data_IF_908507824240
#
_entry.id   IF_908507824240
#
_cell.length_a   1.000
_cell.length_b   1.000
_cell.length_c   1.000
_cell.angle_alpha   90.00
_cell.angle_beta   90.00
_cell.angle_gamma   90.00
#
_symmetry.space_group_name_H-M   'P 1'
#
loop_
_entity.id
_entity.type
_entity.pdbx_description
1 polymer ?
#
# COMPACT_ATOMS: atom_id res chain seq x y z
N UNK A 1 -18.76 22.92 -73.78
CA UNK A 1 -18.24 22.67 -72.62
C UNK A 1 -18.20 24.08 -71.52
N UNK A 2 -19.19 23.31 -70.47
CA UNK A 2 -19.49 24.11 -69.70
C UNK A 2 -19.55 23.14 -67.99
N UNK A 3 -19.25 23.19 -67.33
CA UNK A 3 -19.31 22.07 -65.97
C UNK A 3 -20.13 22.93 -65.11
N UNK A 4 -20.95 21.77 -65.04
CA UNK A 4 -22.19 21.91 -64.09
C UNK A 4 -21.39 21.86 -62.81
N UNK A 5 -21.39 22.64 -61.84
CA UNK A 5 -20.92 22.42 -60.13
C UNK A 5 -21.95 22.49 -59.25
N UNK A 6 -22.18 21.23 -58.92
CA UNK A 6 -22.78 20.44 -57.89
C UNK A 6 -22.62 21.02 -56.51
N UNK A 7 -22.86 22.21 -56.03
CA UNK A 7 -22.83 22.91 -54.83
C UNK A 7 -23.08 21.91 -54.03
N UNK A 8 -22.60 21.32 -53.01
CA UNK A 8 -23.00 20.22 -51.89
C UNK A 8 -23.18 21.12 -51.13
N UNK A 9 -24.67 21.45 -50.46
CA UNK A 9 -25.22 22.32 -49.35
C UNK A 9 -24.65 21.52 -47.86
N UNK A 10 -23.97 22.38 -47.31
CA UNK A 10 -23.57 22.05 -45.80
C UNK A 10 -24.60 21.48 -45.07
N UNK A 11 -24.19 19.74 -44.22
CA UNK A 11 -25.30 19.37 -43.72
C UNK A 11 -25.46 20.08 -42.18
N UNK A 12 -26.97 20.30 -42.60
CA UNK A 12 -27.85 21.20 -41.07
C UNK A 12 -27.00 20.82 -39.74
N UNK A 13 -26.55 21.90 -39.23
CA UNK A 13 -27.00 21.90 -37.53
C UNK A 13 -27.75 20.98 -37.34
N UNK A 14 -27.72 19.99 -36.55
CA UNK A 14 -28.40 19.28 -35.54
C UNK A 14 -29.18 20.07 -34.63
N UNK A 15 -30.45 20.44 -34.81
CA UNK A 15 -31.16 21.28 -33.75
C UNK A 15 -32.00 20.46 -33.57
N UNK A 16 -32.09 19.56 -32.34
CA UNK A 16 -33.15 18.97 -31.43
C UNK A 16 -33.06 17.84 -31.47
N UNK A 17 -32.25 17.25 -31.95
CA UNK A 17 -31.82 15.63 -31.35
C UNK A 17 -31.71 15.13 -29.90
N UNK A 18 -31.82 14.07 -29.39
CA UNK A 18 -31.11 13.64 -28.19
C UNK A 18 -29.48 13.67 -28.30
N UNK A 19 -28.63 14.21 -29.17
CA UNK A 19 -27.51 13.93 -29.31
C UNK A 19 -27.33 15.65 -29.45
N UNK A 20 -27.95 16.78 -29.48
CA UNK A 20 -27.69 18.25 -29.17
C UNK A 20 -26.67 18.23 -28.17
N UNK A 21 -25.55 18.98 -27.90
CA UNK A 21 -24.93 19.38 -26.97
C UNK A 21 -25.68 19.89 -25.97
N UNK A 22 -26.03 19.20 -25.38
CA UNK A 22 -26.80 19.91 -23.68
C UNK A 22 -25.42 20.79 -22.81
N UNK A 23 -25.57 21.88 -23.39
CA UNK A 23 -25.19 22.34 -21.77
C UNK A 23 -25.63 22.37 -20.50
N UNK A 24 -24.98 21.46 -20.04
CA UNK A 24 -25.03 20.83 -18.71
C UNK A 24 -24.71 22.64 -18.01
N UNK A 25 -25.53 22.72 -16.81
CA UNK A 25 -24.60 23.82 -16.45
C UNK A 25 -23.50 23.02 -15.25
N UNK A 26 -22.19 23.40 -15.41
CA UNK A 26 -20.75 23.01 -14.77
C UNK A 26 -21.49 22.81 -12.99
N UNK A 27 -22.00 21.78 -12.71
CA UNK A 27 -22.04 21.01 -11.60
C UNK A 27 -20.58 21.53 -10.75
N UNK A 28 -20.55 22.09 -9.94
CA UNK A 28 -19.85 21.85 -9.42
C UNK A 28 -19.51 21.02 -8.08
N UNK A 29 -18.84 19.83 -8.91
CA UNK A 29 -18.33 18.42 -8.61
C UNK A 29 -16.91 18.89 -7.54
N UNK A 30 -16.92 19.11 -6.46
CA UNK A 30 -15.39 19.04 -6.02
C UNK A 30 -14.81 17.75 -6.01
N UNK A 31 -14.15 17.67 -6.48
CA UNK A 31 -13.28 15.78 -6.87
C UNK A 31 -12.17 16.21 -6.01
N UNK A 32 -11.61 17.52 -5.64
CA UNK A 32 -10.68 17.47 -4.84
C UNK A 32 -10.94 18.18 -3.69
N UNK A 33 -9.92 17.85 -2.31
CA UNK A 33 -10.29 18.24 -0.93
C UNK A 33 -11.84 18.23 -0.47
N UNK A 34 -12.00 17.00 -0.66
CA UNK A 34 -13.46 16.53 0.22
C UNK A 34 -13.26 16.12 1.26
N UNK A 35 -14.15 16.54 2.47
CA UNK A 35 -13.75 16.05 3.89
C UNK A 35 -14.41 14.37 4.21
N UNK A 36 -15.64 13.86 3.40
CA UNK A 36 -16.06 12.72 3.86
C UNK A 36 -15.34 11.56 3.05
N UNK A 37 -14.23 11.67 3.03
CA UNK A 37 -13.49 10.46 3.05
C UNK A 37 -13.15 9.84 4.47
N UNK A 38 -13.17 8.58 4.23
CA UNK A 38 -12.53 7.26 5.70
C UNK A 38 -11.31 6.93 5.26
N UNK A 39 -10.61 6.07 6.21
CA UNK A 39 -9.02 5.56 6.22
C UNK A 39 -8.72 4.61 5.12
N UNK A 40 -9.69 4.13 4.70
CA UNK A 40 -9.74 3.21 3.49
C UNK A 40 -10.15 3.56 2.06
N UNK A 41 -10.84 4.78 2.18
CA UNK A 41 -11.63 5.71 1.11
C UNK A 41 -11.27 7.06 1.30
N UNK A 42 -9.75 7.33 1.20
CA UNK A 42 -9.84 8.97 1.69
C UNK A 42 -9.79 9.55 0.23
N UNK A 43 -10.38 11.21 0.05
CA UNK A 43 -10.44 11.90 -0.40
C UNK A 43 -9.06 12.23 -0.98
N UNK A 44 -9.26 12.97 -2.71
CA UNK A 44 -7.77 12.68 -3.09
C UNK A 44 -7.67 14.30 -2.77
N UNK A 45 -6.26 15.28 -2.50
CA UNK A 45 -6.14 16.34 -2.13
C UNK A 45 -5.00 16.96 -3.04
N UNK A 46 -5.65 18.17 -3.06
CA UNK A 46 -4.84 19.18 -4.15
C UNK A 46 -3.97 19.99 -3.09
N UNK A 47 -4.16 20.08 -1.50
CA UNK A 47 -3.24 21.12 -1.35
C UNK A 47 -2.78 20.10 -0.22
N UNK A 48 -1.48 20.42 0.70
CA UNK A 48 -0.83 19.72 1.87
C UNK A 48 -1.84 20.06 2.65
N UNK A 49 -1.99 21.22 3.45
CA UNK A 49 -3.21 21.41 4.72
C UNK A 49 -4.12 20.32 4.55
N UNK A 50 -4.73 20.28 3.41
CA UNK A 50 -6.28 19.03 3.20
C UNK A 50 -5.28 17.47 3.62
N UNK A 51 -4.60 16.95 3.07
CA UNK A 51 -3.80 15.95 3.26
C UNK A 51 -3.47 15.79 4.82
N UNK A 52 -2.83 16.80 5.08
CA UNK A 52 -2.04 16.65 6.58
C UNK A 52 -3.51 16.85 7.65
N UNK A 53 -4.16 17.44 7.12
CA UNK A 53 -5.87 17.52 8.36
C UNK A 53 -6.65 16.30 8.45
N UNK A 54 -6.35 16.14 7.40
CA UNK A 54 -7.26 14.68 6.92
C UNK A 54 -6.61 13.55 7.68
N UNK A 55 -5.21 12.80 7.14
CA UNK A 55 -4.79 12.06 7.97
C UNK A 55 -4.37 12.08 9.26
N UNK A 56 -4.17 13.91 9.76
CA UNK A 56 -3.93 13.51 11.36
C UNK A 56 -5.12 13.63 12.22
N UNK A 57 -6.18 13.34 11.33
CA UNK A 57 -7.17 13.59 12.29
C UNK A 57 -8.45 12.08 11.82
N UNK A 58 -8.27 11.44 11.03
CA UNK A 58 -8.93 10.46 10.28
C UNK A 58 -8.89 8.88 11.31
N UNK A 59 -9.93 8.56 11.94
CA UNK A 59 -10.11 7.15 12.64
C UNK A 59 -9.15 6.32 11.88
N UNK A 60 -8.39 5.36 12.45
CA UNK A 60 -7.36 4.24 11.97
C UNK A 60 -8.18 3.38 13.06
N UNK A 61 -8.81 2.43 11.89
CA UNK A 61 -9.65 0.93 12.73
C UNK A 61 -8.17 0.36 13.77
N UNK A 62 -8.31 -0.33 14.68
CA UNK A 62 -7.55 -1.21 15.43
C UNK A 62 -6.79 -2.15 14.87
N UNK A 63 -7.66 -3.19 13.89
CA UNK A 63 -7.07 -4.30 12.68
C UNK A 63 -6.28 -3.42 12.17
N UNK A 64 -6.04 -2.74 11.83
CA UNK A 64 -4.99 -1.93 10.74
C UNK A 64 -3.97 -1.98 11.58
N UNK A 65 -3.80 -1.34 12.95
CA UNK A 65 -2.80 -0.78 13.72
C UNK A 65 -2.14 -2.62 13.86
N UNK A 66 -2.72 -3.13 14.10
CA UNK A 66 -2.49 -4.87 14.75
C UNK A 66 -1.81 -5.18 13.16
N UNK A 67 -2.50 -5.55 12.11
CA UNK A 67 -2.37 -5.78 10.76
C UNK A 67 -0.87 -5.26 10.48
N UNK A 68 -0.69 -4.05 10.39
CA UNK A 68 0.81 -3.34 10.49
C UNK A 68 1.87 -3.48 11.59
N UNK A 69 1.48 -4.03 12.42
CA UNK A 69 2.44 -4.39 13.36
C UNK A 69 3.05 -6.04 12.83
N UNK A 70 2.31 -6.85 12.59
CA UNK A 70 2.38 -7.63 12.15
C UNK A 70 3.45 -8.12 11.06
N UNK A 71 2.81 -7.15 9.94
CA UNK A 71 3.27 -7.10 8.62
C UNK A 71 4.80 -6.25 8.77
N UNK A 72 5.24 -5.19 9.71
CA UNK A 72 6.49 -4.93 9.50
C UNK A 72 7.80 -6.20 10.41
N UNK A 73 7.01 -7.30 10.93
CA UNK A 73 8.26 -7.91 11.66
C UNK A 73 8.56 -9.02 10.06
N UNK A 74 7.41 -9.09 9.48
CA UNK A 74 7.85 -9.67 8.17
C UNK A 74 8.35 -9.23 7.25
N UNK A 75 8.34 -8.13 6.64
CA UNK A 75 8.80 -7.30 5.94
C UNK A 75 9.96 -6.91 6.24
N UNK A 76 10.70 -6.36 7.16
CA UNK A 76 11.61 -5.88 7.61
C UNK A 76 12.54 -7.13 7.53
N UNK A 77 12.18 -8.84 7.79
CA UNK A 77 13.50 -9.51 7.25
C UNK A 77 13.69 -9.54 5.98
N UNK A 78 12.76 -9.41 5.26
CA UNK A 78 12.85 -9.34 3.70
C UNK A 78 13.67 -8.39 3.17
N UNK A 79 13.01 -7.27 3.85
CA UNK A 79 13.91 -5.98 3.82
C UNK A 79 15.48 -6.00 3.95
N UNK A 80 15.29 -6.61 4.88
CA UNK A 80 17.12 -7.07 4.99
C UNK A 80 17.62 -7.91 4.20
N UNK A 81 17.10 -9.23 3.97
CA UNK A 81 17.41 -10.03 3.19
C UNK A 81 17.68 -9.46 1.51
N UNK A 82 17.36 -8.53 1.22
CA UNK A 82 17.44 -7.93 -0.13
C UNK A 82 18.54 -6.73 -0.15
N UNK A 83 18.55 -6.10 1.27
CA UNK A 83 19.69 -5.28 0.87
C UNK A 83 20.63 -6.38 1.66
N UNK A 84 21.25 -7.67 1.83
CA UNK A 84 22.02 -8.15 1.89
C UNK A 84 22.35 -8.67 0.84
N UNK A 85 21.64 -9.04 -0.29
CA UNK A 85 21.97 -9.82 -1.21
C UNK A 85 22.70 -8.76 -2.24
N UNK A 86 21.74 -7.61 -2.28
CA UNK A 86 22.40 -6.41 -3.24
C UNK A 86 24.09 -6.29 -2.66
N UNK A 87 24.00 -6.00 -1.02
CA UNK A 87 25.32 -5.87 -0.86
C UNK A 87 26.41 -7.13 -1.24
N UNK A 88 26.33 -8.23 -1.06
CA UNK A 88 26.87 -9.26 -1.36
C UNK A 88 27.04 -9.91 -2.66
N UNK A 89 26.14 -9.64 -3.57
CA UNK A 89 25.89 -9.30 -4.89
C UNK A 89 27.42 -8.66 -5.43
N UNK A 90 27.14 -6.72 -5.35
CA UNK A 90 28.19 -6.38 -5.30
C UNK A 90 29.84 -6.41 -4.93
N UNK A 91 29.80 -6.97 -3.66
CA UNK A 91 30.88 -7.44 -3.16
C UNK A 91 31.78 -8.63 -3.90
N UNK A 92 30.80 -9.82 -4.13
CA UNK A 92 31.14 -10.67 -5.03
C UNK A 92 31.39 -10.52 -5.91
N UNK A 93 30.69 -9.64 -6.87
CA UNK A 93 31.45 -9.52 -8.63
C UNK A 93 32.80 -8.63 -8.03
N UNK A 94 32.87 -7.66 -7.24
CA UNK A 94 34.10 -6.88 -7.29
C UNK A 94 35.19 -7.78 -6.70
N UNK A 95 35.13 -9.07 -6.24
CA UNK A 95 36.12 -9.59 -6.20
C UNK A 95 36.40 -10.89 -6.93
N UNK A 96 35.60 -11.71 -7.85
CA UNK A 96 35.67 -12.08 -8.97
C UNK A 96 36.45 -11.29 -9.88
N UNK A 97 35.96 -10.31 -10.14
CA UNK A 97 37.12 -9.05 -10.71
C UNK A 97 38.63 -9.12 -10.27
N UNK A 98 38.53 -9.05 -9.34
CA UNK A 98 40.23 -8.73 -8.36
C UNK A 98 40.91 -10.28 -8.43
N UNK A 99 39.96 -11.45 -8.50
CA UNK A 99 40.55 -12.89 -7.77
C UNK A 99 40.06 -13.66 -9.02
N UNK A 100 40.75 -13.82 -10.54
CA UNK A 100 40.31 -14.58 -11.55
C UNK A 100 40.70 -15.89 -11.01
N UNK A 101 39.72 -16.74 -11.67
CA UNK A 101 39.61 -18.02 -11.21
C UNK A 101 40.77 -18.52 -11.67
N UNK A 102 41.96 -19.44 -10.92
CA UNK A 102 42.99 -20.43 -11.39
C UNK A 102 43.41 -21.56 -12.02
N UNK A 103 43.39 -21.54 -12.74
CA UNK A 103 43.89 -22.76 -14.10
C UNK A 103 43.80 -24.05 -13.22
N UNK A 104 44.61 -24.28 -12.11
CA UNK A 104 45.17 -25.13 -10.89
C UNK A 104 44.88 -24.86 -9.74
N UNK A 105 44.70 -25.68 -8.41
CA UNK A 105 43.99 -25.45 -7.16
C UNK A 105 42.75 -24.70 -7.15
N UNK A 106 41.81 -25.00 -8.07
CA UNK A 106 39.83 -24.64 -7.79
C UNK A 106 39.65 -24.73 -6.19
N UNK A 107 39.77 -25.96 -5.82
CA UNK A 107 39.85 -26.11 -3.85
C UNK A 107 39.85 -25.04 -3.10
N UNK A 108 41.14 -24.96 -3.16
CA UNK A 108 42.25 -23.65 -2.32
C UNK A 108 41.37 -22.52 -2.89
N UNK A 109 41.09 -22.28 -3.81
CA UNK A 109 40.21 -20.86 -4.70
C UNK A 109 38.69 -21.24 -4.15
N UNK A 110 38.02 -21.82 -3.95
CA UNK A 110 37.01 -22.25 -3.23
C UNK A 110 36.77 -22.11 -2.15
N UNK A 111 37.67 -22.16 -1.28
CA UNK A 111 37.66 -22.47 0.64
C UNK A 111 38.10 -20.83 0.73
N UNK A 112 39.05 -20.18 0.32
CA UNK A 112 39.10 -18.90 -0.42
C UNK A 112 38.06 -17.95 -0.08
N UNK A 113 37.45 -17.98 -1.19
CA UNK A 113 36.01 -17.45 -1.49
C UNK A 113 34.95 -17.42 -0.33
N UNK A 114 35.13 -18.52 -0.21
CA UNK A 114 34.06 -19.20 1.09
C UNK A 114 33.86 -18.22 2.44
N UNK A 115 35.47 -18.51 3.27
CA UNK A 115 35.59 -17.51 3.80
C UNK A 115 36.27 -16.45 3.76
N UNK A 116 36.23 -15.64 3.03
CA UNK A 116 36.42 -14.35 2.47
C UNK A 116 34.92 -13.46 2.56
N UNK A 117 33.98 -14.69 1.36
CA UNK A 117 32.30 -14.06 1.54
C UNK A 117 31.68 -14.04 3.08
N UNK A 118 31.76 -14.76 3.31
CA UNK A 118 31.24 -15.03 5.12
C UNK A 118 32.01 -14.32 6.25
N UNK A 119 32.86 -14.01 6.15
CA UNK A 119 33.96 -12.65 6.84
C UNK A 119 33.06 -11.51 6.54
N UNK A 120 32.94 -11.05 4.92
CA UNK A 120 32.10 -10.13 4.90
C UNK A 120 30.84 -9.96 5.05
N UNK A 121 30.14 -10.57 4.88
CA UNK A 121 28.88 -11.03 5.47
C UNK A 121 28.40 -10.82 6.98
N UNK A 122 29.60 -10.85 7.68
CA UNK A 122 29.63 -11.25 8.97
C UNK A 122 29.89 -9.69 9.25
N UNK A 123 30.72 -8.99 8.70
CA UNK A 123 30.82 -7.76 8.89
C UNK A 123 29.99 -6.21 8.25
N UNK A 124 29.09 -6.85 7.67
CA UNK A 124 28.00 -5.88 7.05
C UNK A 124 26.65 -6.06 7.67
N UNK A 125 26.17 -7.22 8.29
CA UNK A 125 25.34 -7.79 8.88
C UNK A 125 24.94 -6.61 9.70
N UNK A 126 25.45 -6.58 10.96
CA UNK A 126 24.92 -5.41 11.77
C UNK A 126 24.89 -4.45 11.13
N UNK A 127 25.24 -3.34 10.25
CA UNK A 127 24.87 -2.07 9.88
C UNK A 127 24.06 -2.42 8.85
N UNK A 128 23.12 -3.43 8.34
CA UNK A 128 22.22 -3.96 7.48
C UNK A 128 21.24 -3.93 8.48
N UNK A 129 21.11 -4.57 9.47
CA UNK A 129 19.92 -4.60 10.18
C UNK A 129 19.72 -3.48 10.88
N UNK A 130 20.50 -2.53 11.63
CA UNK A 130 20.30 -1.47 12.23
C UNK A 130 19.89 -0.50 11.94
N UNK A 131 19.89 -0.24 9.89
CA UNK A 131 19.07 0.64 9.41
C UNK A 131 17.64 0.22 9.73
N UNK A 132 16.79 0.01 10.44
CA UNK A 132 15.15 -0.27 10.77
C UNK A 132 15.03 -0.78 12.31
N UNK A 133 14.09 -0.15 12.98
CA UNK A 133 13.87 -0.11 14.23
C UNK A 133 13.55 -1.83 14.13
N UNK A 134 13.45 -2.90 15.29
CA UNK A 134 13.60 -4.00 15.45
C UNK A 134 12.03 -4.36 15.02
N UNK A 135 11.45 -3.18 16.05
CA UNK A 135 9.24 -2.97 16.37
C UNK A 135 9.22 -1.98 15.99
N UNK A 136 7.44 -1.94 15.66
CA UNK A 136 7.23 -0.82 15.73
C UNK A 136 6.87 -0.47 17.20
N UNK A 137 6.91 0.89 17.51
CA UNK A 137 6.38 1.22 19.26
C UNK A 137 4.91 1.03 18.78
N UNK A 138 4.47 0.54 20.11
CA UNK A 138 3.32 0.19 20.86
C UNK A 138 2.46 1.83 20.71
N UNK A 139 2.88 2.81 20.97
CA UNK A 139 2.04 4.03 21.06
C UNK A 139 2.77 4.47 19.66
N UNK A 140 3.29 4.44 18.88
CA UNK A 140 3.59 5.61 17.77
C UNK A 140 3.39 4.42 16.54
N UNK A 141 2.14 3.38 16.25
CA UNK A 141 2.20 3.03 15.13
C UNK A 141 0.96 3.68 14.24
N UNK A 142 0.14 4.11 15.04
CA UNK A 142 -0.93 4.86 14.73
C UNK A 142 -0.25 6.40 13.90
N UNK A 143 0.63 7.05 14.41
CA UNK A 143 1.28 8.08 13.81
C UNK A 143 2.18 7.49 12.75
N UNK A 144 2.87 6.49 12.55
CA UNK A 144 3.79 6.05 11.72
C UNK A 144 2.74 5.65 10.36
N UNK A 145 1.50 4.85 10.79
CA UNK A 145 0.74 4.79 10.15
C UNK A 145 -0.10 6.27 8.83
N UNK A 146 0.07 7.20 9.83
CA UNK A 146 -0.98 8.91 9.62
C UNK A 146 0.76 8.96 8.61
N UNK A 147 1.76 8.89 9.20
CA UNK A 147 2.90 9.73 8.42
C UNK A 147 2.50 8.94 6.55
N UNK A 148 2.77 7.41 6.63
CA UNK A 148 2.71 6.68 5.40
C UNK A 148 1.62 7.59 4.63
N UNK A 149 0.47 7.43 5.20
CA UNK A 149 -0.62 8.05 4.68
C UNK A 149 -0.84 9.13 3.63
N UNK A 150 -0.38 9.78 4.93
CA UNK A 150 0.33 11.37 3.99
C UNK A 150 0.99 10.97 2.88
N UNK A 151 2.37 10.54 3.08
CA UNK A 151 2.73 9.84 2.08
C UNK A 151 2.29 9.54 0.50
N UNK A 152 1.67 8.80 0.69
CA UNK A 152 0.73 7.74 0.04
C UNK A 152 0.08 8.87 -0.90
N UNK A 153 -0.74 10.13 -0.78
CA UNK A 153 -2.04 10.12 -0.85
C UNK A 153 -1.56 11.79 -0.85
N UNK A 154 -0.22 12.45 -0.58
CA UNK A 154 0.24 13.78 -0.85
C UNK A 154 -0.23 14.21 -1.97
N UNK A 155 -0.31 15.40 -2.36
CA UNK A 155 -0.27 16.04 -3.65
C UNK A 155 0.43 15.39 -4.90
N UNK A 156 0.06 15.36 -6.39
CA UNK A 156 1.20 14.87 -7.30
C UNK A 156 1.05 16.30 -7.53
N UNK A 157 3.10 16.28 -7.82
CA UNK A 157 3.46 17.70 -8.62
C UNK A 157 3.55 17.16 -10.12
N UNK A 158 2.84 16.44 -10.27
CA UNK A 158 2.39 16.42 -11.97
C UNK A 158 1.00 17.18 -12.17
N UNK A 159 0.66 17.52 -10.94
CA UNK A 159 -1.08 18.07 -10.80
C UNK A 159 -0.98 19.45 -10.21
N UNK A 160 -0.37 19.44 -9.68
CA UNK A 160 -0.63 20.27 -7.98
C UNK A 160 1.03 21.11 -8.24
N UNK A 161 0.96 22.37 -7.47
CA UNK A 161 2.70 23.50 -7.14
C UNK A 161 3.68 22.12 -6.50
N UNK A 162 5.09 22.20 -6.87
CA UNK A 162 5.73 20.83 -6.06
C UNK A 162 6.18 21.17 -4.76
N UNK A 163 5.68 22.67 -4.54
CA UNK A 163 5.82 23.28 -2.71
C UNK A 163 4.59 22.10 -1.77
N UNK A 164 3.44 21.87 -2.65
CA UNK A 164 2.80 21.36 -1.93
C UNK A 164 2.87 19.44 -1.40
N UNK A 165 3.59 19.37 -2.49
CA UNK A 165 4.35 18.22 -2.27
C UNK A 165 5.17 17.93 -0.56
N UNK A 166 5.88 18.94 -1.00
CA UNK A 166 7.58 19.49 -0.04
C UNK A 166 7.03 19.64 1.45
N UNK A 167 5.49 20.32 1.65
CA UNK A 167 5.34 20.76 2.66
C UNK A 167 4.59 19.42 3.25
N UNK A 168 4.06 18.74 2.64
CA UNK A 168 3.90 16.92 3.44
C UNK A 168 4.84 16.32 3.93
N UNK A 169 5.68 16.26 2.96
CA UNK A 169 7.08 15.65 3.62
C UNK A 169 7.81 16.49 4.56
N UNK A 170 8.27 17.50 4.76
CA UNK A 170 8.59 18.38 6.03
C UNK A 170 7.66 18.46 7.31
N UNK A 171 6.26 18.18 7.11
CA UNK A 171 5.10 17.99 8.60
C UNK A 171 5.87 17.09 9.53
N UNK A 172 6.12 17.72 10.48
CA UNK A 172 6.63 17.23 11.73
C UNK A 172 5.30 16.49 12.67
N UNK A 173 6.06 14.92 12.60
CA UNK A 173 5.03 13.99 13.46
C UNK A 173 6.03 13.83 14.46
N UNK A 174 4.85 13.80 15.73
CA UNK A 174 5.22 13.27 17.34
C UNK A 174 5.44 12.26 17.17
N UNK A 175 6.46 11.32 17.98
CA UNK A 175 6.47 10.04 17.98
C UNK A 175 6.59 9.97 19.93
N UNK A 176 6.66 8.85 20.73
CA UNK A 176 6.42 8.88 21.59
C UNK A 176 7.87 9.22 22.42
N UNK A 177 9.19 9.22 21.79
CA UNK A 177 10.50 9.56 22.09
C UNK A 177 11.12 10.48 21.36
N UNK A 178 10.60 11.21 20.08
CA UNK A 178 10.79 12.06 19.42
C UNK A 178 10.15 12.66 18.21
N UNK A 179 10.58 13.42 17.97
CA UNK A 179 9.68 14.43 16.63
C UNK A 179 10.37 14.03 15.25
N UNK A 180 9.89 13.21 13.86
CA UNK A 180 10.10 13.24 12.82
C UNK A 180 9.55 13.82 11.88
N UNK A 181 9.83 14.54 10.75
CA UNK A 181 9.07 14.32 9.58
C UNK A 181 8.77 13.37 8.95
N UNK A 182 7.40 13.44 8.43
CA UNK A 182 6.95 12.49 7.10
C UNK A 182 8.17 11.66 6.46
N UNK A 183 8.73 11.95 6.16
CA UNK A 183 9.87 11.89 4.94
C UNK A 183 11.15 11.01 5.89
N UNK A 184 11.31 11.62 7.70
CA UNK A 184 12.56 10.73 8.02
C UNK A 184 11.69 9.49 8.79
N UNK A 185 10.43 9.61 9.05
CA UNK A 185 9.49 8.21 9.22
C UNK A 185 9.44 7.40 8.10
N UNK A 186 9.24 7.72 6.72
CA UNK A 186 9.56 7.04 5.40
C UNK A 186 10.80 6.20 5.79
N UNK A 187 11.83 7.14 5.07
CA UNK A 187 13.70 6.50 5.40
C UNK A 187 13.67 5.69 6.83
N UNK A 188 13.33 5.94 8.09
CA UNK A 188 13.52 5.17 9.24
C UNK A 188 13.09 3.93 9.32
N UNK A 189 11.25 3.47 8.81
CA UNK A 189 10.99 2.80 8.91
C UNK A 189 10.37 2.08 7.80
N UNK A 190 10.78 2.69 6.65
CA UNK A 190 10.49 2.07 5.40
C UNK A 190 9.72 0.80 5.49
N UNK A 191 8.08 2.02 5.58
CA UNK A 191 6.83 1.54 5.34
C UNK A 191 6.73 1.25 4.26
N UNK A 192 6.88 1.36 2.74
CA UNK A 192 6.61 1.36 1.82
C UNK A 192 5.76 -0.37 1.72
N UNK A 193 6.81 -1.52 2.14
CA UNK A 193 5.99 -2.71 1.81
C UNK A 193 5.24 -3.15 2.74
N UNK A 194 4.55 -2.21 3.68
CA UNK A 194 3.73 -2.17 5.19
C UNK A 194 2.64 -2.10 4.16
N UNK A 195 2.66 -0.93 3.44
CA UNK A 195 1.60 -0.68 2.95
C UNK A 195 -0.04 -1.53 2.56
N UNK A 196 0.37 -2.42 1.94
CA UNK A 196 -0.60 -3.46 1.44
C UNK A 196 -0.86 -4.03 2.49
N UNK A 197 -0.98 -3.63 3.69
CA UNK A 197 -1.27 -3.88 4.73
C UNK A 197 -1.90 -3.06 5.95
N UNK A 198 -1.84 -1.77 5.34
CA UNK A 198 -2.59 -0.44 5.53
C UNK A 198 -3.61 0.01 4.70
N UNK A 199 -3.62 -0.58 3.52
CA UNK A 199 -4.75 -0.45 2.32
C UNK A 199 -5.88 -2.08 2.60
N UNK A 200 -5.88 -2.76 3.41
CA UNK A 200 -7.15 -3.77 3.77
C UNK A 200 -7.15 -4.07 4.58
N UNK A 201 -8.59 -4.28 5.21
CA UNK A 201 -8.63 -4.74 6.46
C UNK A 201 -9.02 -6.25 5.87
N UNK A 202 -7.95 -6.79 6.34
CA UNK A 202 -8.07 -8.68 5.76
C UNK A 202 -9.68 -9.01 6.68
N UNK A 203 -10.33 -9.54 6.02
CA UNK A 203 -11.93 -10.38 6.72
C UNK A 203 -11.08 -11.39 7.29
N UNK A 204 -11.32 -11.24 8.83
CA UNK A 204 -11.07 -12.88 9.95
C UNK A 204 -11.75 -14.00 9.15
N UNK A 205 -10.71 -14.23 7.76
CA UNK A 205 -11.56 -15.61 7.38
C UNK A 205 -12.35 -16.69 8.09
N UNK A 206 -11.52 -16.73 8.75
CA UNK A 206 -12.02 -17.78 9.99
C UNK A 206 -13.21 -17.14 11.05
N UNK A 207 -13.30 -16.00 11.25
CA UNK A 207 -14.52 -15.60 11.71
C UNK A 207 -15.95 -15.74 10.75
N UNK A 208 -15.86 -15.73 9.04
CA UNK A 208 -16.54 -15.47 8.19
C UNK A 208 -16.99 -17.29 8.16
N UNK A 209 -15.91 -18.44 8.42
CA UNK A 209 -16.53 -19.58 8.29
C UNK A 209 -16.70 -20.19 9.53
N UNK A 210 -16.40 -19.60 10.55
CA UNK A 210 -17.26 -19.71 12.11
C UNK A 210 -18.78 -19.49 11.73
N UNK A 211 -19.11 -18.16 11.00
CA UNK A 211 -20.34 -17.25 10.76
C UNK A 211 -21.19 -18.25 10.19
N UNK A 212 -20.64 -18.69 9.47
CA UNK A 212 -21.01 -19.58 8.13
C UNK A 212 -21.42 -21.08 8.42
N UNK A 213 -20.82 -21.58 8.94
CA UNK A 213 -20.57 -23.01 9.86
C UNK A 213 -22.16 -22.95 10.80
N UNK A 214 -21.96 -21.79 12.24
CA UNK A 214 -23.03 -21.33 12.43
C UNK A 214 -24.48 -21.14 12.14
N UNK A 215 -24.68 -20.68 11.15
CA UNK A 215 -25.78 -20.36 9.82
C UNK A 215 -26.20 -21.93 9.26
N UNK A 216 -25.10 -23.17 9.16
CA UNK A 216 -25.54 -23.85 8.57
C UNK A 216 -25.97 -24.66 10.00
N UNK A 217 -25.25 -24.75 10.83
CA UNK A 217 -25.99 -25.89 11.83
C UNK A 217 -27.69 -25.23 12.14
N UNK A 218 -27.66 -24.12 12.22
CA UNK A 218 -29.14 -23.72 12.30
C UNK A 218 -30.01 -24.06 11.39
N UNK A 219 -29.90 -24.08 10.08
CA UNK A 219 -30.86 -24.14 8.83
C UNK A 219 -30.73 -25.68 8.95
N UNK A 220 -29.89 -26.76 9.49
CA UNK A 220 -30.19 -28.03 9.38
C UNK A 220 -30.88 -28.53 10.66
N UNK A 221 -30.59 -27.79 11.94
CA UNK A 221 -31.87 -27.79 13.02
C UNK A 221 -33.08 -27.24 12.86
N UNK A 222 -33.47 -26.36 11.81
CA UNK A 222 -35.19 -26.04 11.10
C UNK A 222 -35.23 -26.57 10.34
N UNK A 223 -34.35 -27.51 8.95
CA UNK A 223 -34.98 -28.69 8.57
C UNK A 223 -35.32 -29.63 9.42
N UNK A 224 -34.39 -30.61 10.22
CA UNK A 224 -35.17 -31.09 11.29
C UNK A 224 -36.51 -31.12 11.75
N UNK A 225 -36.44 -30.03 12.16
CA UNK A 225 -37.83 -29.75 12.87
C UNK A 225 -39.44 -29.57 11.88
N UNK A 226 -38.60 -29.54 10.71
CA UNK A 226 -39.38 -29.00 9.62
C UNK A 226 -40.45 -30.72 9.40
N UNK A 227 -39.08 -31.45 9.10
CA UNK A 227 -39.23 -32.86 8.48
C UNK A 227 -40.42 -33.35 10.06
N UNK A 228 -40.31 -33.76 10.93
CA UNK A 228 -40.93 -33.84 12.00
C UNK A 228 -41.83 -33.29 12.47
N UNK A 229 -42.39 -32.00 12.02
CA UNK A 229 -43.51 -31.21 12.27
C UNK A 229 -44.04 -32.32 10.92
N UNK A 230 -43.46 -32.29 10.05
CA UNK A 230 -44.16 -33.10 9.03
C UNK A 230 -44.72 -34.55 8.87
N UNK A 231 -43.72 -35.41 9.75
CA UNK A 231 -44.80 -36.77 10.05
C UNK A 231 -45.42 -36.73 11.33
N UNK A 232 -45.58 -35.49 11.49
CA UNK A 232 -46.74 -35.70 12.61
C UNK A 232 -47.77 -35.17 12.31
N UNK A 233 -47.75 -34.52 11.40
CA UNK A 233 -48.81 -33.85 10.69
C UNK A 233 -49.74 -34.88 9.37
N UNK A 234 -48.87 -36.16 9.27
CA UNK A 234 -48.92 -37.48 8.26
C UNK A 234 -49.79 -38.39 9.34
N UNK A 235 -49.35 -38.46 10.49
CA UNK A 235 -50.35 -39.78 11.24
C UNK A 235 -51.48 -39.27 11.83
N UNK A 236 -52.14 -38.16 11.43
CA UNK A 236 -53.53 -37.68 11.81
C UNK A 236 -54.15 -37.86 10.63
#
# INVERSE_FOLDING_TARGET
MTADGINRAPAGIPSGGQFVATNHAEAPIRLFDRTDGSFLNPAPSATAEHCIQFWSNVEIPDEIIDQVVDAYATFRQKEIDQDMEQHMTAWRTHWEEQNPVPKRNLEEYQERFKREYEQHRQSVLPGVVAKRPERLGQYDTRQLIRATKMLIHRPNPARFPPEEEQKVLDEPVELYNETLTVRQIDQKYSLYDVRYAMDKVFRNDNALLEALQSQSEQLSGIHEQLVHQRSDFNNY
#
